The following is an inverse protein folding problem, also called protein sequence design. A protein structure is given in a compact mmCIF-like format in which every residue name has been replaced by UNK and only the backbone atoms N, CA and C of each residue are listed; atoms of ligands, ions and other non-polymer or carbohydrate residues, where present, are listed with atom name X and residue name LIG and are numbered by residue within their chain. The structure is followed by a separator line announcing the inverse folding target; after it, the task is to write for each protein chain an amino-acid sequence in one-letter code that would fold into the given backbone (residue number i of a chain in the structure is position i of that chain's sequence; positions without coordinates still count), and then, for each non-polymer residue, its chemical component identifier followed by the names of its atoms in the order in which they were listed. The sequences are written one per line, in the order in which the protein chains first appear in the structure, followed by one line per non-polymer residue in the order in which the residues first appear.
data_IF_143194820282
#
_entry.id   IF_143194820282
#
_cell.length_a   1.000
_cell.length_b   1.000
_cell.length_c   1.000
_cell.angle_alpha   90.00
_cell.angle_beta   90.00
_cell.angle_gamma   90.00
#
_symmetry.space_group_name_H-M   'P 1'
#
loop_
_entity.id
_entity.type
_entity.pdbx_description
1 polymer ?
#
# COMPACT_ATOMS: atom_id res chain seq x y z
N UNK A 1 4.55 21.39 -5.38
CA UNK A 1 4.16 21.31 -4.19
C UNK A 1 3.26 20.34 -3.44
N UNK A 2 3.81 19.31 -2.46
CA UNK A 2 2.61 18.46 -2.10
C UNK A 2 1.72 19.76 -1.08
N UNK A 3 0.73 18.76 -0.88
CA UNK A 3 0.13 19.21 0.29
C UNK A 3 -0.51 18.19 1.02
N UNK A 4 -0.03 17.73 2.23
CA UNK A 4 -0.10 16.31 3.03
C UNK A 4 -1.62 16.19 3.26
N UNK A 5 -2.38 16.95 3.16
CA UNK A 5 -4.09 16.63 3.32
C UNK A 5 -4.78 15.77 2.14
N UNK A 6 -4.23 16.61 1.12
CA UNK A 6 -4.76 15.90 -0.42
C UNK A 6 -4.14 14.45 -0.50
N UNK A 7 -2.95 14.60 0.12
CA UNK A 7 -2.31 12.70 0.25
C UNK A 7 -3.01 11.40 1.17
N UNK A 8 -3.69 12.20 2.26
CA UNK A 8 -4.47 11.49 3.14
C UNK A 8 -5.71 11.49 2.61
N UNK A 9 -5.93 12.58 1.92
CA UNK A 9 -7.94 12.36 1.66
C UNK A 9 -8.10 10.93 0.33
N UNK A 10 -6.69 10.99 -0.07
CA UNK A 10 -6.95 10.22 -1.50
C UNK A 10 -6.66 8.92 -0.70
N UNK A 11 -5.74 8.62 0.08
CA UNK A 11 -5.49 7.48 0.75
C UNK A 11 -6.81 6.75 1.79
N UNK A 12 -7.55 7.78 2.25
CA UNK A 12 -8.33 7.96 3.39
C UNK A 12 -10.06 7.36 1.84
N UNK A 13 -9.92 8.02 0.95
CA UNK A 13 -10.56 6.93 -0.08
C UNK A 13 -10.47 6.14 -0.87
N UNK A 14 -9.41 5.62 -0.80
CA UNK A 14 -8.79 4.38 -0.84
C UNK A 14 -8.80 3.57 0.34
N UNK A 15 -8.66 3.51 1.17
CA UNK A 15 -8.83 2.52 2.57
C UNK A 15 -10.43 2.28 2.93
N UNK A 16 -11.54 3.44 2.54
CA UNK A 16 -12.86 3.28 2.87
C UNK A 16 -12.99 2.12 1.63
N UNK A 17 -12.77 2.45 0.04
CA UNK A 17 -12.99 1.56 -1.11
C UNK A 17 -12.73 0.06 -0.88
N UNK A 18 -11.07 -0.23 -0.78
CA UNK A 18 -10.84 -1.21 -0.05
C UNK A 18 -11.14 -2.09 0.87
N UNK A 19 -11.47 -1.55 2.09
CA UNK A 19 -12.52 -2.15 2.97
C UNK A 19 -13.45 -2.50 2.61
N UNK A 20 -14.39 -1.53 2.07
CA UNK A 20 -15.96 -2.23 1.69
C UNK A 20 -15.79 -3.29 0.76
N UNK A 21 -14.98 -2.96 0.17
CA UNK A 21 -14.78 -4.35 -0.95
C UNK A 21 -14.54 -5.49 -0.50
N UNK A 22 -13.83 -5.50 -0.03
CA UNK A 22 -12.96 -6.65 0.50
C UNK A 22 -13.87 -7.32 2.13
N UNK A 23 -14.34 -6.75 2.88
CA UNK A 23 -15.08 -7.09 4.19
C UNK A 23 -15.29 -8.56 3.97
N UNK A 24 -16.06 -9.37 2.93
CA UNK A 24 -16.38 -10.59 3.31
C UNK A 24 -15.23 -11.48 2.12
N UNK A 25 -14.30 -10.95 1.31
CA UNK A 25 -13.53 -11.51 0.52
C UNK A 25 -12.55 -12.15 1.07
N UNK A 26 -12.38 -13.47 0.19
CA UNK A 26 -11.06 -14.49 1.53
C UNK A 26 -11.16 -15.07 2.79
N UNK A 27 -12.20 -14.54 2.99
CA UNK A 27 -12.62 -15.44 4.78
C UNK A 27 -12.12 -16.50 5.14
N UNK A 28 -12.25 -17.55 4.01
CA UNK A 28 -12.18 -18.90 4.61
C UNK A 28 -10.15 -18.88 4.06
N UNK A 29 -9.65 -18.56 3.76
CA UNK A 29 -8.37 -18.14 3.39
C UNK A 29 -7.77 -17.34 4.71
N UNK A 30 -8.53 -15.99 5.06
CA UNK A 30 -7.79 -15.68 6.56
C UNK A 30 -7.99 -16.31 7.56
N UNK A 31 -9.16 -17.45 7.23
CA UNK A 31 -9.76 -18.13 8.69
C UNK A 31 -8.21 -19.09 8.72
N UNK A 32 -8.09 -19.80 7.78
CA UNK A 32 -7.06 -20.58 7.37
C UNK A 32 -5.29 -20.01 8.13
N UNK A 33 -5.19 -18.84 7.82
CA UNK A 33 -3.62 -17.98 7.73
C UNK A 33 -3.95 -17.69 9.57
N UNK A 34 -4.61 -17.69 10.20
CA UNK A 34 -5.00 -17.40 11.79
C UNK A 34 -4.95 -19.02 12.65
N UNK A 35 -5.30 -20.03 11.73
CA UNK A 35 -5.62 -21.65 12.31
C UNK A 35 -3.92 -22.27 12.45
N UNK A 36 -3.33 -21.60 11.30
CA UNK A 36 -2.23 -22.00 10.71
C UNK A 36 -0.78 -21.61 11.33
N UNK A 37 -1.07 -20.32 11.79
CA UNK A 37 0.07 -19.37 12.31
C UNK A 37 -0.41 -19.76 13.84
N UNK A 38 -1.30 -19.88 14.39
CA UNK A 38 -1.29 -20.00 16.17
C UNK A 38 -1.42 -18.57 16.58
N UNK A 39 -1.02 -17.57 15.73
CA UNK A 39 -0.89 -16.43 16.22
C UNK A 39 -1.90 -15.50 16.77
N UNK A 40 -2.04 -15.20 17.91
CA UNK A 40 -3.11 -14.09 18.02
C UNK A 40 -4.79 -14.57 18.40
N UNK A 41 -4.54 -16.08 18.99
CA UNK A 41 -5.84 -16.84 18.90
C UNK A 41 -6.61 -16.32 19.96
N UNK A 42 -6.50 -15.38 20.78
CA UNK A 42 -7.40 -15.22 22.03
C UNK A 42 -8.16 -13.92 21.25
N UNK A 43 -7.76 -13.34 19.71
CA UNK A 43 -8.51 -12.11 19.50
C UNK A 43 -9.98 -13.67 19.05
N UNK A 44 -11.23 -12.73 19.17
CA UNK A 44 -11.91 -13.62 17.92
C UNK A 44 -11.87 -13.45 16.67
N UNK A 45 -12.42 -14.94 16.12
CA UNK A 45 -12.25 -14.88 14.60
C UNK A 45 -12.79 -13.64 13.44
N UNK A 46 -13.90 -12.78 13.95
CA UNK A 46 -14.46 -11.77 13.28
C UNK A 46 -13.60 -10.33 12.98
N UNK A 47 -13.11 -10.24 14.50
CA UNK A 47 -11.95 -9.09 14.80
C UNK A 47 -10.56 -9.99 14.07
N UNK A 48 -10.09 -10.45 14.41
CA UNK A 48 -8.86 -10.95 13.50
C UNK A 48 -9.38 -10.70 12.14
N UNK A 49 -10.48 -11.01 11.33
CA UNK A 49 -10.04 -11.18 10.21
C UNK A 49 -10.26 -9.49 9.73
N UNK A 50 -11.31 -8.66 10.54
CA UNK A 50 -11.08 -7.07 10.31
C UNK A 50 -9.63 -6.54 10.66
N UNK A 51 -8.89 -7.22 11.43
CA UNK A 51 -7.53 -6.58 11.69
C UNK A 51 -6.72 -6.86 10.49
N UNK A 52 -6.24 -8.25 10.09
CA UNK A 52 -5.97 -8.36 8.85
C UNK A 52 -6.51 -7.60 7.58
N UNK A 53 -7.17 -7.37 7.27
CA UNK A 53 -8.04 -6.81 6.60
C UNK A 53 -7.14 -5.49 5.86
N UNK A 54 -7.27 -4.60 7.79
CA UNK A 54 -6.87 -3.52 7.80
C UNK A 54 -5.41 -3.21 7.61
N UNK A 55 -4.64 -4.09 8.29
CA UNK A 55 -3.40 -4.12 8.25
C UNK A 55 -2.73 -4.13 6.75
N UNK A 56 -3.33 -5.67 5.59
CA UNK A 56 -3.33 -5.56 3.97
C UNK A 56 -3.89 -3.92 3.89
N UNK A 57 -4.63 -3.57 3.81
CA UNK A 57 -5.23 -1.86 3.39
C UNK A 57 -3.90 -1.49 3.67
N UNK A 58 -3.76 -0.92 4.53
CA UNK A 58 -1.93 -0.13 5.04
C UNK A 58 -1.07 -0.45 4.80
N UNK A 59 -0.73 -1.94 4.43
CA UNK A 59 0.71 -1.95 3.58
C UNK A 59 0.34 -2.01 2.44
N UNK A 60 -0.60 -2.05 1.65
CA UNK A 60 -0.92 -1.45 0.51
C UNK A 60 -0.52 0.54 0.10
N UNK A 61 -1.07 0.79 0.99
CA UNK A 61 -1.18 2.42 0.69
C UNK A 61 0.39 2.52 1.20
N UNK A 62 0.89 2.46 1.88
CA UNK A 62 2.38 2.50 2.13
C UNK A 62 3.23 2.22 0.85
N UNK A 63 2.74 0.89 -0.01
CA UNK A 63 3.51 0.59 -0.73
C UNK A 63 3.26 1.50 -2.24
N UNK A 64 2.00 1.86 -2.19
CA UNK A 64 1.48 2.60 -3.10
C UNK A 64 2.55 4.50 -3.10
N UNK A 65 2.40 5.16 -1.38
CA UNK A 65 3.36 6.00 -1.39
C UNK A 65 5.33 5.89 -1.57
N UNK A 66 5.15 5.15 -0.96
CA UNK A 66 6.61 4.49 -1.26
C UNK A 66 7.22 4.23 -2.39
N UNK A 67 6.34 4.21 -3.07
CA UNK A 67 6.25 3.51 -4.93
C UNK A 67 6.37 4.90 -5.50
N UNK A 68 5.58 5.65 -5.39
CA UNK A 68 4.98 7.54 -5.91
C UNK A 68 6.63 8.18 -5.36
N UNK A 69 6.90 8.37 -3.61
CA UNK A 69 8.28 8.94 -3.74
C UNK A 69 9.72 8.73 -4.00
N UNK A 70 9.52 6.87 -4.29
CA UNK A 70 10.91 6.59 -5.16
C UNK A 70 11.07 7.41 -6.26
N UNK A 71 9.92 7.55 -6.87
CA UNK A 71 9.80 7.77 -8.05
C UNK A 71 10.53 9.24 -8.58
N UNK A 72 9.47 9.62 -7.51
CA UNK A 72 9.78 11.55 -7.76
C UNK A 72 10.99 11.89 -6.96
N UNK A 73 11.63 10.70 -5.63
CA UNK A 73 13.06 10.78 -5.75
C UNK A 73 14.47 10.34 -7.09
N UNK A 74 13.53 9.94 -7.96
CA UNK A 74 14.79 9.58 -8.88
C UNK A 74 15.38 7.76 -8.52
N UNK A 75 15.21 7.60 -7.40
CA UNK A 75 15.98 6.06 -7.17
C UNK A 75 14.79 4.95 -8.36
N UNK A 76 13.67 5.18 -8.62
CA UNK A 76 13.34 4.08 -9.95
C UNK A 76 12.74 5.26 -10.84
N UNK A 77 12.63 4.30 -12.03
CA UNK A 77 11.53 4.58 -13.18
C UNK A 77 10.81 5.33 -13.07
N UNK A 78 9.87 6.54 -13.52
CA UNK A 78 8.93 6.46 -13.78
C UNK A 78 7.88 5.62 -14.30
N UNK A 79 6.78 5.27 -13.11
CA UNK A 79 5.87 4.36 -13.56
C UNK A 79 3.98 5.19 -13.04
N UNK A 80 3.98 5.49 -12.07
CA UNK A 80 2.46 6.23 -11.73
C UNK A 80 2.87 7.70 -11.28
N UNK A 81 3.86 8.70 -11.44
CA UNK A 81 3.48 10.03 -11.79
C UNK A 81 3.06 10.32 -13.08
N UNK A 82 2.92 11.38 -13.23
CA UNK A 82 2.21 11.96 -14.93
C UNK A 82 3.04 11.57 -16.21
N UNK A 83 4.41 11.24 -15.80
CA UNK A 83 5.64 11.29 -16.35
C UNK A 83 5.69 9.85 -16.83
N UNK A 84 4.95 8.37 -16.22
CA UNK A 84 5.14 7.27 -15.69
C UNK A 84 3.86 7.10 -16.92
N UNK A 85 2.96 7.64 -16.36
CA UNK A 85 0.90 7.23 -17.02
C UNK A 85 1.53 7.76 -18.44
N UNK A 86 2.09 9.27 -19.01
CA UNK A 86 2.48 9.48 -20.04
C UNK A 86 3.22 8.83 -20.87
N UNK A 87 4.30 7.96 -20.55
CA UNK A 87 5.08 6.81 -20.94
C UNK A 87 3.74 5.98 -21.18
N UNK A 88 3.09 5.01 -20.33
CA UNK A 88 2.50 3.93 -20.29
C UNK A 88 1.27 4.60 -21.79
N UNK A 89 0.89 5.42 -21.51
CA UNK A 89 -0.16 5.48 -22.79
C UNK A 89 0.33 5.92 -24.37
N UNK A 90 1.71 6.51 -23.97
CA UNK A 90 2.14 6.16 -26.01
C UNK A 90 2.74 4.43 -25.87
N UNK A 91 2.83 3.77 -25.04
CA UNK A 91 3.26 2.55 -25.34
C UNK A 91 1.92 1.61 -25.29
N UNK A 92 0.68 1.72 -24.81
CA UNK A 92 -0.08 1.09 -24.79
C UNK A 92 -1.22 1.69 -26.11
N UNK A 93 -2.34 0.67 -26.56
CA UNK A 93 -3.40 1.30 -27.30
C UNK A 93 -4.66 1.30 -26.53
N UNK A 94 -4.31 -0.03 -26.29
CA UNK A 94 -6.35 -0.49 -25.92
C UNK A 94 -6.38 -0.78 -24.31
N UNK A 95 -5.16 -0.56 -23.62
CA UNK A 95 -5.44 -0.73 -22.02
C UNK A 95 -4.40 0.27 -21.44
N UNK A 96 -4.62 1.60 -21.69
CA UNK A 96 -4.16 3.15 -21.09
C UNK A 96 -4.48 3.35 -19.99
N UNK A 97 -6.03 3.03 -19.90
CA UNK A 97 -6.85 3.11 -18.35
C UNK A 97 -6.35 2.01 -17.43
N UNK A 98 -5.96 1.02 -18.38
CA UNK A 98 -5.76 -0.01 -16.83
C UNK A 98 -4.45 -0.08 -15.84
N UNK A 99 -4.71 1.28 -14.80
CA UNK A 99 -3.61 1.71 -13.98
C UNK A 99 -3.45 0.72 -12.94
N UNK A 100 -4.35 -0.46 -12.90
CA UNK A 100 -4.15 -1.69 -11.99
C UNK A 100 -3.38 -2.70 -12.96
N UNK A 101 -2.58 -2.55 -14.27
CA UNK A 101 -1.68 -3.73 -14.80
C UNK A 101 -0.27 -2.70 -14.81
N UNK A 102 -0.44 -1.31 -14.76
CA UNK A 102 0.59 -0.61 -14.46
C UNK A 102 1.33 -0.57 -13.32
N UNK A 103 0.47 -0.71 -12.17
CA UNK A 103 0.62 -1.08 -10.53
C UNK A 103 1.23 -2.53 -10.50
N UNK A 104 0.43 -3.70 -11.13
CA UNK A 104 1.30 -4.78 -10.34
C UNK A 104 2.49 -4.91 -11.76
N UNK A 105 2.78 -4.39 -12.60
CA UNK A 105 3.95 -4.31 -13.17
C UNK A 105 5.45 -3.43 -12.31
N UNK A 106 4.89 -2.45 -11.63
CA UNK A 106 5.41 -1.56 -11.07
C UNK A 106 6.10 -2.31 -10.08
N UNK A 107 5.43 -3.02 -8.99
CA UNK A 107 5.43 -3.75 -8.03
C UNK A 107 6.45 -4.85 -8.78
N UNK A 108 6.41 -5.65 -9.92
CA UNK A 108 7.05 -6.70 -10.13
C UNK A 108 8.99 -6.13 -11.04
N UNK A 109 8.33 -4.84 -10.98
CA UNK A 109 9.98 -4.55 -11.97
C UNK A 109 10.14 -4.17 -10.58
N UNK A 110 10.14 -3.70 -9.24
CA UNK A 110 11.18 -2.87 -8.35
C UNK A 110 11.56 -4.54 -7.82
N UNK A 111 10.60 -5.04 -7.37
CA UNK A 111 10.93 -6.73 -7.04
C UNK A 111 12.14 -7.15 -7.48
N UNK A 112 12.16 -6.94 -8.69
CA UNK A 112 13.17 -7.86 -9.83
C UNK A 112 14.71 -6.86 -10.10
N UNK A 113 14.40 -5.58 -9.71
CA UNK A 113 15.77 -4.50 -9.95
C UNK A 113 16.74 -5.09 -8.94
N UNK A 114 18.10 -5.47 -9.69
CA UNK A 114 19.22 -5.88 -8.96
C UNK A 114 20.10 -4.95 -8.26
N UNK A 115 19.99 -3.67 -8.78
CA UNK A 115 20.58 -2.38 -8.05
C UNK A 115 20.38 -1.74 -7.14
N UNK A 116 18.73 -2.07 -6.55
CA UNK A 116 17.97 -1.40 -5.54
C UNK A 116 17.30 -2.49 -4.36
N UNK A 117 18.69 -3.40 -3.72
CA UNK A 117 18.15 -4.12 -3.31
C UNK A 117 17.65 -4.35 -1.36
N UNK A 118 17.09 -2.86 -1.19
CA UNK A 118 16.84 -2.78 -0.15
C UNK A 118 15.27 -2.60 -0.43
N UNK A 119 14.85 -1.96 -1.76
CA UNK A 119 13.43 -2.03 -2.40
C UNK A 119 12.49 -3.59 -2.06
N UNK A 120 13.48 -4.31 -2.09
CA UNK A 120 13.36 -5.86 -2.65
C UNK A 120 12.46 -5.83 -1.29
N UNK A 121 13.24 -5.69 -0.19
CA UNK A 121 12.65 -6.10 1.11
C UNK A 121 11.39 -5.11 1.69
N UNK A 122 11.27 -4.22 1.33
CA UNK A 122 10.08 -3.19 1.41
C UNK A 122 8.66 -3.80 0.62
N UNK A 123 9.08 -4.60 -0.69
CA UNK A 123 7.97 -4.36 -1.42
C UNK A 123 8.08 -6.12 -1.90
N UNK A 124 8.34 -6.80 -1.33
CA UNK A 124 7.98 -8.34 -0.79
C UNK A 124 7.20 -8.71 -0.98
N UNK A 125 6.15 -9.47 -1.41
CA UNK A 125 5.62 -10.40 -1.11
C UNK A 125 5.33 -11.10 0.12
N UNK A 126 3.99 -10.74 1.09
CA UNK A 126 3.56 -11.04 1.92
C UNK A 126 2.36 -11.98 1.79
N UNK A 127 1.71 -12.29 3.10
CA UNK A 127 0.01 -12.96 3.44
C UNK A 127 -1.07 -11.35 2.79
N UNK A 128 -0.34 -10.82 3.56
CA UNK A 128 -1.41 -9.08 3.38
C UNK A 128 -1.71 -8.71 1.98
N UNK A 129 -0.49 -9.29 0.96
CA UNK A 129 -1.27 -9.07 -0.52
C UNK A 129 -1.77 -10.21 -1.56
N UNK A 130 -3.00 -10.99 0.01
CA UNK A 130 -3.90 -12.00 -1.34
C UNK A 130 -4.82 -10.94 -1.78
N UNK A 131 -5.07 -9.67 -1.56
CA UNK A 131 -6.35 -8.76 -2.41
C UNK A 131 -5.78 -7.97 -3.46
N UNK A 132 -6.75 -7.80 -4.52
CA UNK A 132 -6.08 -7.34 -5.76
C UNK A 132 -6.59 -5.72 -5.88
N UNK A 133 -4.94 -5.09 -6.13
CA UNK A 133 -5.59 -3.61 -6.88
C UNK A 133 -6.02 -3.55 -7.96
N UNK A 134 -7.42 -4.03 -8.24
CA UNK A 134 -7.76 -3.48 -9.44
C UNK A 134 -8.44 -2.42 -10.05
N UNK A 135 -9.21 -2.18 -10.79
CA UNK A 135 -9.36 -0.95 -11.63
C UNK A 135 -9.86 0.43 -10.69
N UNK A 136 -10.95 0.14 -10.00
CA UNK A 136 -11.06 1.18 -9.48
C UNK A 136 -10.79 1.70 -8.89
N UNK A 137 -9.66 0.57 -7.39
CA UNK A 137 -8.67 1.50 -6.54
C UNK A 137 -7.59 1.79 -6.88
N UNK A 138 -6.91 1.17 -8.46
CA UNK A 138 -6.08 1.79 -9.45
C UNK A 138 -6.07 3.02 -9.53
N UNK A 139 -7.29 3.85 -10.30
CA UNK A 139 -7.87 4.79 -10.25
C UNK A 139 -7.89 5.72 -8.99
N UNK A 140 -8.63 5.50 -8.23
CA UNK A 140 -8.36 6.61 -6.90
C UNK A 140 -6.93 7.27 -6.80
N UNK A 141 -5.97 6.01 -6.86
CA UNK A 141 -4.72 6.31 -6.67
C UNK A 141 -3.79 6.99 -7.88
N UNK A 142 -3.78 7.08 -9.00
CA UNK A 142 -3.72 7.78 -10.15
C UNK A 142 -4.17 8.89 -10.19
N UNK A 143 -5.50 8.97 -9.88
CA UNK A 143 -6.74 10.02 -10.32
C UNK A 143 -5.93 11.31 -8.75
N UNK A 144 -5.80 10.77 -7.69
CA UNK A 144 -5.13 11.42 -6.64
C UNK A 144 -4.00 12.06 -5.85
N UNK A 145 -3.03 10.99 -6.72
CA UNK A 145 -1.38 11.25 -6.84
C UNK A 145 -0.69 11.45 -7.90
N UNK A 146 -0.96 10.86 -9.05
CA UNK A 146 -0.16 11.00 -10.17
C UNK A 146 0.71 12.59 -10.40
N UNK A 147 -0.48 13.75 -10.31
CA UNK A 147 0.33 14.93 -10.58
C UNK A 147 0.53 15.30 -9.33
N UNK A 148 1.05 14.93 -7.81
CA UNK A 148 1.56 15.38 -6.99
C UNK A 148 3.05 15.19 -6.65
N UNK A 149 4.03 16.09 -6.77
CA UNK A 149 5.35 15.71 -6.53
C UNK A 149 6.03 15.79 -4.93
N UNK A 150 6.35 14.37 -5.23
CA UNK A 150 6.90 14.11 -3.83
C UNK A 150 8.40 14.05 -3.64
N UNK A 151 9.03 14.96 -4.53
CA UNK A 151 9.85 14.73 -4.29
C UNK A 151 11.14 15.37 -2.92
N UNK A 152 10.22 16.31 -2.59
CA UNK A 152 10.52 16.98 -1.28
C UNK A 152 10.07 16.22 -0.15
N UNK A 153 9.34 15.57 0.08
CA UNK A 153 8.48 14.71 1.14
C UNK A 153 9.37 14.29 1.99
N UNK A 154 9.30 14.48 3.48
CA UNK A 154 10.21 14.03 4.60
C UNK A 154 9.52 12.91 5.67
N UNK A 155 10.47 11.81 5.73
CA UNK A 155 10.37 11.33 6.61
C UNK A 155 9.25 11.46 7.76
N UNK A 156 9.04 13.20 7.97
CA UNK A 156 8.17 12.89 9.40
C UNK A 156 6.57 13.70 8.41
N UNK A 157 6.78 14.10 7.23
CA UNK A 157 5.66 14.19 6.46
C UNK A 157 4.86 12.46 6.66
N UNK A 158 5.70 11.48 6.08
CA UNK A 158 5.41 10.48 5.67
C UNK A 158 4.57 9.90 7.36
N UNK A 159 5.50 10.27 8.50
CA UNK A 159 5.14 9.54 9.72
C UNK A 159 3.63 10.33 10.02
N UNK A 160 3.87 11.56 9.34
CA UNK A 160 2.28 12.97 9.80
C UNK A 160 0.87 11.94 9.03
N UNK A 161 1.17 11.86 7.69
CA UNK A 161 0.17 10.80 7.01
C UNK A 161 -0.19 9.44 7.47
N UNK A 162 0.89 8.80 8.33
CA UNK A 162 0.55 7.50 8.56
C UNK A 162 -0.09 7.93 9.80
N UNK A 163 0.43 8.53 10.92
CA UNK A 163 -0.68 8.28 11.90
C UNK A 163 -1.46 8.64 11.97
N UNK A 164 -2.17 9.82 11.01
CA UNK A 164 -3.88 10.57 11.08
C UNK A 164 -4.18 8.87 10.06
N UNK A 165 -4.08 8.75 9.23
CA UNK A 165 -4.38 7.49 8.62
C UNK A 165 -4.80 6.46 9.57
N UNK A 166 -4.13 5.81 10.57
CA UNK A 166 -3.69 4.88 11.65
C UNK A 166 -3.09 5.53 13.25
N UNK A 167 -4.59 5.88 13.82
CA UNK A 167 -4.20 6.42 14.82
C UNK A 167 -3.85 5.50 16.10
N UNK A 168 -3.23 6.41 16.98
CA UNK A 168 -2.64 5.45 18.55
C UNK A 168 -3.45 4.43 18.94
N UNK A 169 -4.64 4.73 19.00
CA UNK A 169 -5.69 3.81 19.72
C UNK A 169 -6.06 2.77 18.88
N UNK A 170 -5.93 2.69 17.94
CA UNK A 170 -5.78 1.51 17.13
C UNK A 170 -4.42 0.86 17.07
N UNK A 171 -3.49 1.77 17.21
CA UNK A 171 -2.06 0.97 17.60
C UNK A 171 -1.73 -0.21 18.36
N UNK A 172 -2.69 0.55 19.95
CA UNK A 172 -2.37 0.44 21.42
C UNK A 172 -2.88 -0.75 21.43
N UNK A 173 -4.73 -0.71 21.19
CA UNK A 173 -5.16 -1.65 21.67
C UNK A 173 -5.17 -3.15 21.50
N UNK A 174 -4.67 -3.45 20.39
CA UNK A 174 -4.55 -4.49 19.42
C UNK A 174 -3.27 -4.90 19.11
N UNK A 175 -2.04 -4.28 19.72
CA UNK A 175 -0.82 -4.61 19.31
C UNK A 175 -0.29 -4.58 17.75
N UNK A 176 -1.16 -3.84 17.26
CA UNK A 176 -1.30 -4.14 15.31
C UNK A 176 0.06 -4.29 14.72
N UNK A 177 0.93 -3.35 15.04
CA UNK A 177 2.42 -3.29 14.75
C UNK A 177 2.55 -5.18 14.98
N UNK A 178 2.39 -5.50 15.79
CA UNK A 178 2.76 -7.45 16.26
C UNK A 178 1.65 -7.99 15.64
N UNK A 179 0.64 -7.99 15.41
CA UNK A 179 -0.56 -8.65 14.86
C UNK A 179 0.04 -9.44 14.01
N UNK A 180 -0.05 -10.44 14.21
CA UNK A 180 0.15 -11.88 12.83
C UNK A 180 1.59 -11.29 12.45
N UNK A 181 2.16 -11.38 11.30
CA UNK A 181 3.34 -11.32 10.40
C UNK A 181 3.70 -10.01 10.19
N UNK A 182 4.62 -9.73 9.51
CA UNK A 182 5.54 -8.26 9.14
C UNK A 182 4.54 -8.16 7.78
N UNK A 183 4.47 -6.65 7.49
CA UNK A 183 3.80 -5.77 6.64
C UNK A 183 4.88 -5.26 6.01
N UNK A 184 5.89 -5.96 5.45
CA UNK A 184 6.77 -5.04 4.94
C UNK A 184 7.03 -3.86 4.47
N UNK A 185 5.72 -3.08 3.91
CA UNK A 185 5.99 -1.71 3.35
C UNK A 185 5.52 -0.83 4.82
N UNK A 186 4.91 -1.66 5.54
CA UNK A 186 4.02 -0.70 6.37
C UNK A 186 4.45 -0.41 7.61
N UNK A 187 5.68 -1.68 7.76
CA UNK A 187 7.25 -2.32 8.97
C UNK A 187 8.23 -0.88 8.60
N UNK A 188 8.28 -0.56 7.26
CA UNK A 188 9.31 0.02 6.81
C UNK A 188 9.13 2.03 7.27
N UNK A 189 7.84 2.13 6.81
CA UNK A 189 7.60 3.64 7.47
C UNK A 189 7.51 3.39 8.59
N UNK A 190 6.97 2.23 9.80
CA UNK A 190 7.07 2.83 11.03
C UNK A 190 8.38 2.85 11.72
N UNK A 191 9.24 2.07 11.20
CA UNK A 191 10.96 2.27 11.43
C UNK A 191 11.32 3.58 11.08
N UNK A 192 11.06 4.25 10.38
CA UNK A 192 11.37 5.71 9.84
C UNK A 192 11.89 6.42 11.09
N UNK A 193 13.48 6.76 11.14
CA UNK A 193 13.80 7.56 12.89
C UNK A 193 13.44 8.90 12.25
#
# INVERSE_FOLDING_TARGET
MYEIQDIIETLEKFIKTFIIKYEYENIGIIKKFRIDSRKNLEIDERKWCRLFLRKSCLNYCCKIILLRVFEDKGKIKSKLNSEGIAVWNKLVKNIKDRYDKLYDIAIIDITNDEDITFLKSVFAESDYDIYEIDKELASIIVHGLSNIDLKDITNEDLKIIFRTLYPLDEREEYGFNDFYKKAPALDYILSLE
#
